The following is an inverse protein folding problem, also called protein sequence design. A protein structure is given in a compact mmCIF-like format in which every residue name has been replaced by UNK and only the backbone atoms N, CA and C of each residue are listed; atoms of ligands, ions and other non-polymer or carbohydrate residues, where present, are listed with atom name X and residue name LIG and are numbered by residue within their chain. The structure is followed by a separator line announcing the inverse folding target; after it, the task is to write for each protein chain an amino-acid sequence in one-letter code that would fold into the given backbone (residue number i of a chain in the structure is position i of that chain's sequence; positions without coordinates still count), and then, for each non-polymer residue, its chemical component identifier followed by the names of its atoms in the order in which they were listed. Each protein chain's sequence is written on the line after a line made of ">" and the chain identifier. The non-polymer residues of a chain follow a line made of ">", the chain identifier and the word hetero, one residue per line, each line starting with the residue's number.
data_IF_038830043241
#
_entry.id   IF_038830043241
#
_cell.length_a   1.000
_cell.length_b   1.000
_cell.length_c   1.000
_cell.angle_alpha   90.00
_cell.angle_beta   90.00
_cell.angle_gamma   90.00
#
_symmetry.space_group_name_H-M   'P 1'
#
loop_
_entity.id
_entity.type
_entity.pdbx_description
1 polymer ?
#
# COMPACT_ATOMS: atom_id res chain seq x y z
N UNK A 1 16.46 -12.61 -67.95
CA UNK A 1 16.23 -14.17 -68.77
C UNK A 1 15.87 -15.24 -67.61
N UNK A 2 14.77 -16.14 -67.88
CA UNK A 2 14.35 -17.07 -67.10
C UNK A 2 13.77 -17.06 -66.04
N UNK A 3 12.26 -16.62 -65.64
CA UNK A 3 11.03 -17.79 -66.79
C UNK A 3 11.13 -18.69 -65.46
N UNK A 4 9.94 -19.41 -64.82
CA UNK A 4 8.82 -19.72 -65.22
C UNK A 4 8.49 -19.99 -63.12
N UNK A 5 7.56 -19.71 -63.06
CA UNK A 5 5.70 -19.91 -63.52
C UNK A 5 5.65 -21.95 -62.68
N UNK A 6 4.43 -21.60 -61.86
CA UNK A 6 3.29 -22.66 -61.69
C UNK A 6 3.58 -23.19 -60.49
N UNK A 7 2.60 -23.73 -59.65
CA UNK A 7 1.63 -23.76 -59.48
C UNK A 7 0.26 -24.22 -58.40
N UNK A 8 -0.92 -23.36 -58.87
CA UNK A 8 -2.16 -23.60 -57.77
C UNK A 8 -2.40 -25.21 -57.85
N UNK A 9 -3.34 -25.20 -56.70
CA UNK A 9 -4.58 -26.24 -56.51
C UNK A 9 -3.87 -27.47 -55.69
N UNK A 10 -4.36 -27.33 -54.05
CA UNK A 10 -5.49 -28.18 -53.98
C UNK A 10 -6.31 -28.13 -52.97
N UNK A 11 -6.98 -27.50 -52.97
CA UNK A 11 -7.99 -27.36 -52.07
C UNK A 11 -8.90 -29.27 -52.06
N UNK A 12 -9.49 -29.48 -50.86
CA UNK A 12 -10.19 -30.55 -50.72
C UNK A 12 -9.86 -31.23 -49.54
N UNK A 13 -11.23 -30.97 -48.82
CA UNK A 13 -12.40 -31.44 -47.68
C UNK A 13 -11.44 -32.37 -46.96
N UNK A 14 -11.32 -32.30 -45.52
CA UNK A 14 -11.69 -33.32 -44.55
C UNK A 14 -12.18 -32.89 -43.81
N UNK A 15 -13.89 -33.11 -43.82
CA UNK A 15 -14.58 -32.80 -43.04
C UNK A 15 -15.40 -34.75 -42.24
N UNK A 16 -15.38 -34.40 -41.31
CA UNK A 16 -16.08 -35.61 -40.78
C UNK A 16 -14.97 -36.24 -39.55
N UNK A 17 -15.41 -36.12 -37.99
CA UNK A 17 -15.26 -37.04 -37.23
C UNK A 17 -15.22 -36.08 -35.61
N UNK A 18 -16.42 -35.44 -35.50
CA UNK A 18 -16.55 -34.83 -34.00
C UNK A 18 -17.43 -36.08 -33.50
N UNK A 19 -16.86 -37.29 -32.84
CA UNK A 19 -17.43 -38.18 -32.02
C UNK A 19 -17.70 -37.25 -30.60
N UNK A 20 -19.07 -37.44 -30.12
CA UNK A 20 -19.54 -37.12 -28.60
C UNK A 20 -18.91 -37.76 -28.02
N UNK A 21 -17.79 -37.31 -27.23
CA UNK A 21 -17.81 -38.01 -25.61
C UNK A 21 -18.14 -37.56 -24.72
N UNK A 22 -19.38 -37.46 -23.78
CA UNK A 22 -19.69 -36.87 -23.10
C UNK A 22 -19.69 -37.64 -22.13
N UNK A 23 -18.70 -36.50 -21.11
CA UNK A 23 -18.37 -36.76 -20.16
C UNK A 23 -19.01 -36.53 -18.74
N UNK A 24 -18.78 -37.41 -17.93
CA UNK A 24 -19.91 -36.99 -16.70
C UNK A 24 -20.21 -35.23 -16.19
N UNK A 25 -21.23 -35.02 -15.86
CA UNK A 25 -21.33 -33.55 -15.46
C UNK A 25 -21.15 -33.39 -14.17
N UNK A 26 -20.18 -32.18 -14.12
CA UNK A 26 -19.50 -31.65 -13.16
C UNK A 26 -20.49 -30.82 -12.30
N UNK A 27 -20.59 -31.89 -11.37
CA UNK A 27 -21.47 -31.08 -9.87
C UNK A 27 -20.48 -30.03 -9.69
N UNK A 28 -21.80 -28.62 -10.11
CA UNK A 28 -21.13 -27.14 -9.55
C UNK A 28 -21.72 -27.59 -8.27
N UNK A 29 -21.59 -27.93 -7.13
CA UNK A 29 -22.33 -27.84 -5.68
C UNK A 29 -20.78 -26.30 -5.04
N UNK A 30 -20.92 -25.42 -5.18
CA UNK A 30 -19.94 -24.46 -4.82
C UNK A 30 -20.83 -22.86 -4.94
N UNK A 31 -21.82 -23.12 -3.84
CA UNK A 31 -22.29 -21.89 -3.31
C UNK A 31 -21.41 -20.94 -3.44
N UNK A 32 -21.01 -20.21 -4.37
CA UNK A 32 -19.62 -18.53 -3.88
C UNK A 32 -20.93 -18.30 -3.15
N UNK A 33 -20.47 -18.06 -1.54
CA UNK A 33 -20.68 -17.16 -0.85
C UNK A 33 -19.87 -15.54 -1.37
N UNK A 34 -21.23 -14.80 -1.70
CA UNK A 34 -21.30 -13.33 -2.00
C UNK A 34 -19.85 -12.89 -1.32
N UNK A 35 -19.46 -11.74 -1.57
CA UNK A 35 -18.31 -11.46 -0.53
C UNK A 35 -18.81 -10.36 0.31
N UNK A 36 -18.43 -10.85 1.25
CA UNK A 36 -18.78 -9.80 2.54
C UNK A 36 -18.76 -8.74 2.72
N UNK A 37 -19.71 -7.54 2.52
CA UNK A 37 -19.84 -5.99 2.40
C UNK A 37 -18.72 -5.74 3.28
N UNK A 38 -18.04 -4.62 2.35
CA UNK A 38 -17.09 -4.05 3.47
C UNK A 38 -17.50 -3.54 4.70
N UNK A 39 -17.03 -3.30 6.03
CA UNK A 39 -17.80 -3.27 7.24
C UNK A 39 -18.01 -1.94 6.79
N UNK A 40 -19.81 -1.78 7.04
CA UNK A 40 -20.06 -0.19 7.68
C UNK A 40 -20.43 -0.28 8.79
N UNK A 41 -19.02 0.53 8.95
CA UNK A 41 -18.67 1.90 10.36
C UNK A 41 -18.58 2.96 9.35
N UNK A 42 -19.68 3.76 9.77
CA UNK A 42 -19.52 5.08 9.59
C UNK A 42 -18.36 5.60 9.52
N UNK A 43 -18.11 6.55 8.72
CA UNK A 43 -16.56 7.61 9.24
C UNK A 43 -16.84 8.12 11.01
N UNK A 44 -15.55 8.33 11.69
CA UNK A 44 -15.52 9.11 13.19
C UNK A 44 -16.57 7.93 14.18
N UNK A 45 -16.99 7.13 14.30
CA UNK A 45 -17.38 6.47 15.27
C UNK A 45 -16.52 5.00 15.93
N UNK A 46 -15.32 5.01 15.34
CA UNK A 46 -14.30 4.41 16.27
C UNK A 46 -13.58 4.75 16.99
N UNK A 47 -12.47 3.98 17.95
CA UNK A 47 -11.49 4.68 18.96
C UNK A 47 -10.48 5.30 18.33
N UNK A 48 -9.90 6.60 18.29
CA UNK A 48 -9.44 7.04 18.00
C UNK A 48 -7.63 6.97 18.30
N UNK A 49 -6.64 7.38 18.06
CA UNK A 49 -5.24 7.37 18.18
C UNK A 49 -5.36 8.40 19.50
N UNK A 50 -5.05 7.31 20.82
CA UNK A 50 -4.90 7.96 21.96
C UNK A 50 -3.90 9.51 21.87
N UNK A 51 -3.89 10.14 22.59
CA UNK A 51 -2.70 11.81 22.68
C UNK A 51 -1.59 10.69 22.79
N UNK A 52 -0.43 11.58 21.98
CA UNK A 52 1.14 11.57 22.13
C UNK A 52 1.49 11.38 23.38
N UNK A 53 2.06 9.97 23.68
CA UNK A 53 2.80 9.90 24.83
C UNK A 53 4.42 9.35 24.28
N UNK A 54 5.51 10.30 24.36
CA UNK A 54 7.04 10.01 24.49
C UNK A 54 7.25 8.45 24.73
N UNK A 55 6.56 8.29 25.65
CA UNK A 55 7.11 7.32 26.61
C UNK A 55 6.43 5.30 26.63
N UNK A 56 5.68 5.88 25.45
CA UNK A 56 4.60 4.59 25.81
C UNK A 56 4.24 4.35 24.22
N UNK A 57 4.67 3.04 23.49
CA UNK A 57 4.26 2.77 22.31
C UNK A 57 2.73 2.31 22.40
N UNK A 58 1.87 2.55 21.36
CA UNK A 58 0.54 2.58 21.00
C UNK A 58 0.02 0.76 20.43
N UNK A 59 -0.30 0.18 21.28
CA UNK A 59 -0.84 -0.64 20.69
C UNK A 59 -1.55 -0.97 19.73
N UNK A 60 -1.48 -2.00 18.32
CA UNK A 60 -2.46 -1.84 17.42
C UNK A 60 -3.60 -2.91 17.62
N UNK A 61 -4.53 -2.89 16.68
CA UNK A 61 -5.24 -4.07 16.83
C UNK A 61 -5.04 -5.24 16.00
N UNK A 62 -5.48 -6.45 16.00
CA UNK A 62 -5.24 -7.48 15.35
C UNK A 62 -5.63 -7.22 14.01
N UNK A 63 -4.74 -7.98 12.97
CA UNK A 63 -5.53 -7.39 11.49
C UNK A 63 -6.90 -7.94 11.20
N UNK A 64 -7.64 -7.27 10.59
CA UNK A 64 -9.11 -8.69 10.16
C UNK A 64 -8.54 -8.95 8.29
N UNK A 65 -8.10 -10.16 7.92
CA UNK A 65 -7.81 -11.25 7.07
C UNK A 65 -8.82 -11.42 6.39
N UNK A 66 -10.17 -11.30 6.94
CA UNK A 66 -11.40 -11.70 5.82
C UNK A 66 -11.83 -10.70 5.93
N UNK A 67 -12.06 -9.66 5.42
CA UNK A 67 -12.65 -8.42 4.96
C UNK A 67 -11.94 -7.86 3.65
N UNK A 68 -13.24 -6.93 2.96
CA UNK A 68 -12.80 -6.29 1.92
C UNK A 68 -13.37 -6.95 0.43
N UNK A 69 -13.34 -6.23 -0.86
CA UNK A 69 -13.75 -6.79 -2.09
C UNK A 69 -12.67 -7.59 -2.62
N UNK A 70 -13.21 -8.29 -3.35
CA UNK A 70 -12.00 -9.48 -3.85
C UNK A 70 -10.78 -8.16 -4.61
N UNK A 71 -9.26 -9.05 -4.91
CA UNK A 71 -7.86 -8.06 -4.91
C UNK A 71 -8.46 -7.82 -6.33
N UNK A 72 -9.33 -8.05 -7.64
CA UNK A 72 -9.56 -8.02 -9.10
C UNK A 72 -10.29 -6.43 -8.63
N UNK A 73 -11.52 -6.55 -7.78
CA UNK A 73 -11.68 -5.55 -7.60
C UNK A 73 -11.39 -3.97 -6.94
N UNK A 74 -10.36 -4.72 -5.86
CA UNK A 74 -9.43 -3.74 -5.59
C UNK A 74 -8.50 -3.09 -6.07
N UNK A 75 -7.93 -4.05 -7.14
CA UNK A 75 -7.12 -3.67 -8.39
C UNK A 75 -8.03 -2.64 -9.40
N UNK A 76 -8.70 -2.68 -9.66
CA UNK A 76 -9.99 -2.33 -10.70
C UNK A 76 -10.12 -0.40 -10.08
N UNK A 77 -10.21 -0.73 -8.53
CA UNK A 77 -10.96 0.52 -7.97
C UNK A 77 -9.53 1.77 -7.67
N UNK A 78 -8.13 1.38 -7.37
CA UNK A 78 -7.16 1.50 -7.33
C UNK A 78 -7.09 3.03 -8.55
N UNK A 79 -7.04 4.02 -7.03
CA UNK A 79 -6.79 5.19 -7.73
C UNK A 79 -5.65 5.90 -7.28
N UNK A 80 -5.11 7.17 -7.83
CA UNK A 80 -4.62 8.05 -6.90
C UNK A 80 -5.52 9.52 -6.93
N UNK A 81 -5.86 10.11 -5.60
CA UNK A 81 -6.52 11.61 -4.81
C UNK A 81 -5.63 12.12 -4.31
N UNK A 82 -6.21 13.36 -4.74
CA UNK A 82 -5.16 14.41 -3.78
C UNK A 82 -6.34 15.18 -3.19
N UNK A 83 -7.76 14.88 -2.97
CA UNK A 83 -8.91 15.73 -2.27
C UNK A 83 -8.83 14.26 -0.92
N UNK A 84 -9.05 15.26 0.62
CA UNK A 84 -9.00 14.63 1.09
C UNK A 84 -9.97 15.34 2.92
N UNK A 85 -10.65 14.40 2.80
CA UNK A 85 -11.26 15.05 4.43
C UNK A 85 -10.21 15.01 5.83
N UNK A 86 -10.39 15.96 6.73
CA UNK A 86 -9.88 16.31 7.75
C UNK A 86 -9.62 15.24 8.69
N UNK A 87 -10.88 14.26 8.45
CA UNK A 87 -11.40 13.56 9.91
C UNK A 87 -10.61 12.25 10.00
N UNK A 88 -9.92 12.13 11.23
CA UNK A 88 -8.86 11.50 11.37
C UNK A 88 -9.45 9.97 11.37
N UNK A 89 -8.46 8.90 10.98
CA UNK A 89 -8.30 7.67 10.74
C UNK A 89 -8.52 6.95 11.92
N UNK A 90 -9.66 6.21 12.07
CA UNK A 90 -9.65 5.37 13.30
C UNK A 90 -8.72 3.91 13.73
N UNK A 91 -8.51 4.04 14.91
CA UNK A 91 -7.08 2.74 15.22
C UNK A 91 -7.66 1.34 14.37
N UNK A 92 -8.70 1.15 13.93
CA UNK A 92 -8.82 -0.49 13.54
C UNK A 92 -8.52 0.16 11.99
N UNK A 93 -8.81 1.04 11.47
CA UNK A 93 -8.14 1.02 9.78
C UNK A 93 -7.17 0.92 9.72
N UNK A 94 -6.51 2.01 10.94
CA UNK A 94 -4.92 2.44 10.59
C UNK A 94 -4.28 1.46 11.10
N UNK A 95 -4.91 0.31 12.12
CA UNK A 95 -3.90 -1.07 12.28
C UNK A 95 -3.97 -1.77 11.30
N UNK A 96 -5.29 -1.85 10.74
CA UNK A 96 -5.40 -2.84 9.39
C UNK A 96 -4.49 -2.64 8.04
N UNK A 97 -4.34 -1.27 8.27
CA UNK A 97 -3.53 -0.23 7.24
C UNK A 97 -2.02 -0.41 7.14
N UNK A 98 -1.51 -0.23 8.14
CA UNK A 98 -0.43 -0.28 8.93
C UNK A 98 0.03 -1.94 8.53
N UNK A 99 -0.61 -2.86 9.13
CA UNK A 99 -0.65 -4.15 8.55
C UNK A 99 -0.62 -4.92 7.57
N UNK A 100 -1.70 -4.33 6.45
CA UNK A 100 -1.13 -3.86 5.00
C UNK A 100 0.16 -3.84 4.35
N UNK A 101 0.64 -2.82 4.54
CA UNK A 101 1.43 -2.04 4.49
C UNK A 101 3.05 -2.29 4.41
N UNK A 102 3.02 -3.36 5.51
CA UNK A 102 4.61 -4.21 6.12
C UNK A 102 4.41 -4.94 7.30
N UNK A 103 3.55 -5.17 7.86
CA UNK A 103 3.33 -6.16 8.96
C UNK A 103 3.95 -7.64 8.60
N UNK A 104 3.73 -8.07 9.50
CA UNK A 104 4.02 -9.32 10.02
C UNK A 104 3.06 -10.31 9.70
N UNK A 105 3.29 -11.60 8.63
CA UNK A 105 1.92 -12.55 8.44
C UNK A 105 2.80 -13.56 7.82
N UNK A 106 3.96 -14.17 8.48
CA UNK A 106 4.28 -15.47 8.56
C UNK A 106 5.27 -14.92 9.80
N UNK A 107 4.42 -15.15 11.16
CA UNK A 107 5.34 -15.19 12.96
C UNK A 107 6.55 -15.88 12.66
N UNK A 108 6.65 -17.51 12.01
CA UNK A 108 7.32 -18.26 12.34
C UNK A 108 8.61 -17.70 11.89
N UNK A 109 8.84 -16.76 10.57
CA UNK A 109 10.33 -16.34 10.40
C UNK A 109 10.04 -14.97 9.82
N UNK A 110 8.83 -14.38 10.51
CA UNK A 110 8.57 -12.73 10.71
C UNK A 110 8.62 -12.18 9.30
N UNK A 111 8.50 -12.85 8.25
CA UNK A 111 8.30 -12.26 6.97
C UNK A 111 7.16 -11.36 6.87
N UNK A 112 7.04 -10.36 6.11
CA UNK A 112 6.22 -9.19 6.13
C UNK A 112 5.23 -8.98 4.48
N UNK A 113 4.28 -8.62 4.62
CA UNK A 113 3.24 -8.47 3.47
C UNK A 113 4.06 -7.77 2.32
N UNK A 114 4.87 -7.04 2.52
CA UNK A 114 5.98 -6.46 1.12
C UNK A 114 7.10 -7.34 1.58
N UNK A 115 7.66 -7.76 0.37
CA UNK A 115 9.04 -8.00 -0.10
C UNK A 115 9.77 -7.36 0.23
N UNK A 116 11.48 -7.72 0.40
CA UNK A 116 12.19 -7.12 0.75
C UNK A 116 13.41 -7.68 0.08
N UNK A 117 14.59 -7.45 -0.88
CA UNK A 117 15.48 -8.06 -1.26
C UNK A 117 16.64 -8.68 -0.48
N UNK A 118 16.59 -9.85 -0.48
CA UNK A 118 17.34 -10.74 0.72
C UNK A 118 16.89 -10.46 2.22
N UNK A 119 15.34 -10.32 2.03
CA UNK A 119 14.94 -10.12 3.44
C UNK A 119 15.61 -9.13 4.13
N UNK A 120 15.69 -7.84 3.97
CA UNK A 120 17.16 -6.96 4.73
C UNK A 120 15.90 -6.42 5.71
N UNK A 121 14.89 -5.89 5.23
CA UNK A 121 13.65 -5.28 6.12
C UNK A 121 14.32 -3.98 6.03
N UNK A 122 14.74 -3.32 5.31
CA UNK A 122 15.26 -2.14 5.41
C UNK A 122 14.94 -0.60 5.23
N UNK A 123 13.44 -0.86 4.82
CA UNK A 123 12.21 0.17 4.45
C UNK A 123 11.55 0.13 6.39
N UNK A 124 11.50 1.18 6.66
CA UNK A 124 10.96 1.89 8.20
C UNK A 124 9.48 2.69 7.76
N UNK A 125 7.95 2.46 7.85
CA UNK A 125 7.30 3.09 7.93
C UNK A 125 7.21 4.24 8.64
N UNK A 126 7.32 5.04 8.71
CA UNK A 126 6.86 6.30 9.65
C UNK A 126 5.29 6.57 9.78
N UNK A 127 4.01 6.94 10.15
CA UNK A 127 2.75 7.21 10.33
C UNK A 127 3.11 9.41 11.19
N UNK A 128 3.06 10.10 10.02
CA UNK A 128 2.59 11.49 11.22
C UNK A 128 1.15 11.82 10.97
N UNK A 129 0.68 12.18 11.90
CA UNK A 129 -0.36 12.61 12.44
C UNK A 129 -0.35 13.88 13.02
N UNK A 130 -1.69 14.84 13.43
CA UNK A 130 -1.83 15.68 14.24
C UNK A 130 -1.02 15.68 15.29
N UNK A 131 -1.25 14.22 16.09
CA UNK A 131 -0.87 14.26 17.33
C UNK A 131 0.94 13.88 17.57
N UNK A 132 1.52 13.96 16.14
CA UNK A 132 3.20 13.11 15.97
C UNK A 132 3.34 12.51 15.28
N UNK A 133 4.37 12.13 15.45
CA UNK A 133 5.35 11.30 14.22
C UNK A 133 5.06 9.77 15.02
N UNK A 134 5.07 8.82 14.54
CA UNK A 134 5.15 7.27 15.07
C UNK A 134 6.18 6.35 14.01
N UNK A 135 7.19 5.61 14.29
CA UNK A 135 7.58 4.37 13.33
C UNK A 135 6.57 3.33 13.59
N UNK A 136 6.15 2.35 12.64
CA UNK A 136 5.41 1.34 12.74
C UNK A 136 6.33 0.23 13.13
N UNK A 137 6.14 -0.70 14.27
CA UNK A 137 6.80 -1.51 14.46
C UNK A 137 6.16 -2.70 14.44
N UNK A 138 6.63 -4.00 13.16
CA UNK A 138 5.44 -4.52 12.90
C UNK A 138 5.59 -6.30 13.37
N UNK A 139 6.67 -6.28 14.24
CA UNK A 139 7.05 -7.23 15.20
C UNK A 139 5.95 -7.35 16.08
N UNK A 140 6.05 -6.11 17.14
CA UNK A 140 5.09 -5.84 17.98
C UNK A 140 3.95 -5.46 17.65
N UNK A 141 3.50 -5.06 16.46
CA UNK A 141 2.10 -4.20 15.87
C UNK A 141 1.74 -3.37 16.89
N UNK A 142 2.89 -2.38 16.78
CA UNK A 142 2.55 -1.23 17.75
C UNK A 142 3.17 0.64 16.83
N UNK A 143 2.74 1.32 17.29
CA UNK A 143 3.43 2.42 17.18
C UNK A 143 4.26 3.19 17.87
N UNK A 144 5.57 3.09 17.78
CA UNK A 144 6.46 3.54 18.35
C UNK A 144 6.58 5.27 18.51
N UNK A 145 6.67 5.82 19.50
CA UNK A 145 6.66 7.30 19.66
C UNK A 145 7.70 8.14 18.81
N UNK A 146 7.82 8.58 18.03
CA UNK A 146 9.00 9.50 17.75
C UNK A 146 9.65 10.95 18.19
N UNK A 147 8.13 11.52 17.73
CA UNK A 147 8.74 13.43 17.37
C UNK A 147 7.25 13.77 17.81
N UNK A 148 6.77 14.70 18.86
CA UNK A 148 5.90 15.46 19.27
C UNK A 148 5.24 16.43 18.04
N UNK A 149 3.98 16.49 18.10
CA UNK A 149 3.97 17.28 17.47
C UNK A 149 4.02 16.92 16.09
N UNK A 150 3.14 18.06 14.89
CA UNK A 150 2.17 17.62 13.67
C UNK A 150 3.30 18.16 12.69
N UNK A 151 3.83 17.10 11.99
CA UNK A 151 5.03 17.16 11.23
C UNK A 151 4.26 16.83 9.53
N UNK A 152 3.07 16.93 9.51
CA UNK A 152 2.14 16.82 7.84
C UNK A 152 2.58 17.08 7.51
N UNK A 153 2.44 18.81 7.68
CA UNK A 153 3.09 19.94 6.52
C UNK A 153 4.62 20.03 6.24
N UNK A 154 5.33 19.12 6.58
CA UNK A 154 6.94 18.69 6.05
C UNK A 154 6.84 17.29 5.26
N UNK A 155 5.97 16.49 5.58
CA UNK A 155 5.76 15.19 4.68
C UNK A 155 5.56 15.82 3.52
N UNK A 156 5.22 17.15 3.00
CA UNK A 156 4.82 17.31 1.49
C UNK A 156 4.86 18.21 1.44
N UNK A 157 4.96 19.38 0.18
CA UNK A 157 4.74 20.49 -0.06
C UNK A 157 3.77 20.69 -1.14
N UNK A 158 2.79 20.15 -1.18
CA UNK A 158 1.18 20.08 -1.15
C UNK A 158 0.05 20.23 -0.20
N UNK A 159 -0.67 21.16 -0.13
CA UNK A 159 -1.06 21.75 1.17
C UNK A 159 -2.16 20.63 1.64
N UNK A 160 -2.58 19.85 0.48
CA UNK A 160 -3.42 18.33 1.14
C UNK A 160 -2.57 17.90 2.29
N UNK A 161 -1.30 17.68 2.30
CA UNK A 161 -0.38 16.72 3.15
C UNK A 161 -0.41 17.60 4.46
N UNK A 162 -0.38 19.23 4.84
CA UNK A 162 -0.73 19.50 5.98
C UNK A 162 -2.19 19.31 6.47
N UNK A 163 -3.16 18.63 5.90
CA UNK A 163 -4.69 18.93 6.46
C UNK A 163 -5.29 18.00 6.18
N UNK A 164 -4.52 16.42 5.53
CA UNK A 164 -4.67 15.57 5.89
C UNK A 164 -4.80 14.34 6.35
N UNK A 165 -5.69 13.27 7.52
CA UNK A 165 -5.58 12.79 8.54
C UNK A 165 -4.23 12.01 8.59
N UNK A 166 -3.85 11.76 8.32
CA UNK A 166 -2.15 10.63 7.84
C UNK A 166 -1.08 11.01 6.70
N UNK A 167 0.12 11.27 6.84
CA UNK A 167 1.28 11.13 6.17
C UNK A 167 1.79 9.89 6.51
N UNK A 168 2.01 8.56 5.77
CA UNK A 168 2.89 7.82 5.34
C UNK A 168 4.43 7.98 5.38
N UNK A 169 5.74 8.06 5.76
CA UNK A 169 6.51 8.45 5.32
C UNK A 169 7.45 6.97 5.33
N UNK A 170 8.25 6.74 3.92
CA UNK A 170 9.38 5.63 3.43
C UNK A 170 10.24 5.95 3.79
N UNK A 171 11.20 5.03 4.93
CA UNK A 171 12.58 5.23 5.13
C UNK A 171 13.54 4.50 5.22
N UNK A 172 13.99 4.30 3.85
CA UNK A 172 15.16 2.81 4.18
C UNK A 172 16.57 3.49 5.04
N UNK A 173 16.66 2.49 6.14
CA UNK A 173 17.95 2.06 6.28
C UNK A 173 18.91 1.41 5.76
N UNK A 174 19.93 2.56 5.36
CA UNK A 174 20.80 1.49 4.41
C UNK A 174 22.00 1.35 5.10
N UNK A 175 22.03 0.75 6.24
CA UNK A 175 22.88 0.93 7.57
C UNK A 175 22.35 -0.96 7.31
N UNK A 176 21.44 -1.60 6.93
CA UNK A 176 20.86 -2.81 6.71
C UNK A 176 21.35 -3.43 5.68
N UNK A 177 21.53 -2.53 4.28
CA UNK A 177 22.82 -2.35 2.47
C UNK A 177 23.81 -2.48 2.72
N UNK A 178 24.74 -2.81 3.90
CA UNK A 178 25.83 -2.79 3.83
C UNK A 178 26.43 -3.33 3.08
N UNK A 179 27.74 -3.22 2.81
CA UNK A 179 28.76 -3.88 1.47
C UNK A 179 27.87 -3.74 -0.33
N UNK A 180 26.76 -2.88 -0.58
CA UNK A 180 25.97 -2.90 -1.99
C UNK A 180 26.62 -1.46 -2.23
N UNK A 181 26.68 -1.58 -3.53
CA UNK A 181 27.11 -0.10 -4.04
C UNK A 181 25.69 0.92 -3.62
N UNK A 182 26.37 2.15 -4.00
CA UNK A 182 24.98 3.23 -3.23
C UNK A 182 23.31 3.54 -4.79
N UNK A 183 24.23 2.72 -5.88
CA UNK A 183 22.97 2.34 -7.17
C UNK A 183 22.32 1.48 -6.48
N UNK A 184 23.11 0.67 -6.30
CA UNK A 184 22.15 -0.57 -5.53
C UNK A 184 21.45 -0.24 -4.64
N UNK A 185 22.05 0.20 -3.35
CA UNK A 185 20.94 0.78 -2.24
C UNK A 185 19.55 1.55 -2.38
N UNK A 186 20.11 2.86 -3.58
CA UNK A 186 19.02 3.96 -3.95
C UNK A 186 18.12 2.59 -4.76
N UNK A 187 18.01 2.15 -5.71
CA UNK A 187 17.74 1.08 -6.63
C UNK A 187 16.74 0.13 -5.30
N UNK A 188 17.24 -0.60 -4.64
CA UNK A 188 16.48 -1.59 -3.54
C UNK A 188 15.10 -0.63 -2.87
N UNK A 189 16.00 0.46 -2.23
CA UNK A 189 15.01 1.19 -1.55
C UNK A 189 14.27 2.07 -2.08
N UNK A 190 14.17 2.51 -3.84
CA UNK A 190 12.63 2.57 -4.12
C UNK A 190 12.26 1.38 -4.54
N UNK A 191 11.98 0.30 -4.77
CA UNK A 191 11.64 -0.66 -5.23
C UNK A 191 10.81 -1.04 -3.92
N UNK A 192 11.41 -1.28 -2.42
CA UNK A 192 11.18 -1.53 -1.34
C UNK A 192 9.34 -0.77 -1.31
N UNK A 193 9.69 0.69 -1.13
CA UNK A 193 8.76 1.95 -1.22
C UNK A 193 7.91 1.76 -2.03
N UNK A 194 8.19 1.10 -2.89
CA UNK A 194 7.23 1.15 -4.53
C UNK A 194 6.35 -0.46 -3.62
N UNK A 195 6.56 -1.44 -3.52
CA UNK A 195 6.03 -2.41 -2.26
C UNK A 195 4.70 -2.23 -1.66
N UNK A 196 5.59 -1.21 -0.83
CA UNK A 196 4.89 -1.01 0.56
C UNK A 196 3.60 -0.18 0.08
N UNK A 197 4.06 0.77 -0.98
CA UNK A 197 2.67 2.01 -1.49
C UNK A 197 2.12 1.38 -2.08
N UNK A 198 2.20 0.49 -2.71
CA UNK A 198 1.01 -0.63 -3.69
C UNK A 198 0.26 -1.38 -2.79
N UNK A 199 1.29 -1.73 -1.55
CA UNK A 199 -0.23 -2.23 -0.73
C UNK A 199 -0.92 -1.29 0.02
N UNK A 200 -0.59 -0.05 0.48
CA UNK A 200 -1.28 0.61 0.89
C UNK A 200 -2.42 1.59 0.00
N UNK A 201 -2.49 1.51 -1.43
CA UNK A 201 -2.77 1.90 -2.56
C UNK A 201 -4.54 0.92 -2.29
N UNK A 202 -3.83 -1.03 -2.42
CA UNK A 202 -5.09 -1.71 -3.10
C UNK A 202 -5.65 -1.67 -1.53
N UNK A 203 -4.95 -1.39 -0.14
CA UNK A 203 -6.09 -1.31 1.12
C UNK A 203 -7.01 -0.23 0.75
N UNK A 204 -6.43 1.09 0.70
CA UNK A 204 -7.41 1.93 0.74
C UNK A 204 -8.14 1.67 -0.14
N UNK A 205 -8.60 1.35 -1.18
CA UNK A 205 -9.22 0.76 -2.78
C UNK A 205 -10.27 0.40 -1.73
N UNK A 206 -9.71 -1.03 -1.06
CA UNK A 206 -10.46 -1.84 -0.86
C UNK A 206 -10.87 -1.03 0.88
N UNK A 207 -10.89 -0.49 1.41
CA UNK A 207 -11.57 0.31 2.62
C UNK A 207 -12.35 1.81 1.96
N UNK A 208 -12.57 2.04 1.06
CA UNK A 208 -12.64 3.71 0.14
C UNK A 208 -12.61 4.65 0.54
N UNK A 209 -11.20 4.71 0.93
CA UNK A 209 -10.15 5.71 1.84
C UNK A 209 -9.41 6.41 0.18
N UNK A 210 -9.28 7.69 0.25
CA UNK A 210 -8.36 8.24 -0.32
C UNK A 210 -6.82 7.97 -0.24
N UNK A 211 -5.90 7.62 -1.27
CA UNK A 211 -4.40 8.15 -1.11
C UNK A 211 -4.15 8.67 -2.37
N UNK A 212 -2.58 9.09 -1.96
CA UNK A 212 -1.46 9.17 -2.88
C UNK A 212 0.10 9.14 -2.75
N UNK A 213 0.66 8.66 -3.44
CA UNK A 213 2.28 8.69 -3.09
C UNK A 213 2.93 9.39 -3.74
N UNK A 214 3.86 10.27 -3.00
CA UNK A 214 4.56 11.17 -3.77
C UNK A 214 6.18 11.48 -3.52
N UNK A 215 6.76 11.99 -4.09
CA UNK A 215 8.51 12.10 -4.07
C UNK A 215 8.59 14.01 -3.79
N UNK A 216 7.49 14.93 -4.20
CA UNK A 216 7.44 16.07 -4.29
C UNK A 216 7.63 16.50 -2.18
N UNK A 217 8.94 16.82 -1.88
CA UNK A 217 9.17 16.56 -0.82
C UNK A 217 10.70 17.15 0.19
N UNK A 218 10.47 18.42 0.68
CA UNK A 218 11.57 18.76 1.24
C UNK A 218 12.41 17.53 2.32
N UNK A 219 12.95 16.36 1.50
CA UNK A 219 13.69 15.51 2.62
C UNK A 219 14.86 15.98 3.19
N UNK A 220 15.64 17.22 3.14
CA UNK A 220 16.83 17.55 3.51
C UNK A 220 15.95 18.01 5.58
N UNK A 221 14.92 19.05 5.06
CA UNK A 221 14.09 19.67 6.53
C UNK A 221 13.35 18.15 7.45
N UNK A 222 12.83 17.61 6.42
CA UNK A 222 11.73 16.46 6.98
C UNK A 222 12.67 15.46 7.80
N UNK A 223 14.30 15.09 7.02
CA UNK A 223 14.97 14.33 7.96
C UNK A 223 15.34 14.84 9.02
N UNK A 224 15.65 16.05 9.40
CA UNK A 224 16.13 16.56 10.44
C UNK A 224 14.88 17.35 11.33
N UNK A 225 13.52 17.59 11.18
CA UNK A 225 12.23 17.23 11.52
C UNK A 225 12.12 15.95 12.36
N UNK A 226 12.46 15.26 11.61
CA UNK A 226 12.43 13.39 12.25
C UNK A 226 13.06 12.71 12.88
N UNK A 227 14.64 13.86 13.41
CA UNK A 227 15.63 13.43 13.96
C UNK A 227 16.40 11.58 13.21
N UNK A 228 16.49 12.02 12.21
CA UNK A 228 17.01 10.63 11.17
C UNK A 228 18.33 10.31 11.25
N UNK A 229 18.96 9.36 11.29
CA UNK A 229 20.29 9.21 11.12
C UNK A 229 20.99 9.43 9.44
N UNK A 230 22.19 10.10 9.31
CA UNK A 230 22.54 9.94 8.18
C UNK A 230 22.60 9.06 7.22
N UNK A 231 22.49 7.92 7.45
CA UNK A 231 22.27 6.24 7.05
C UNK A 231 20.96 5.98 6.88
N UNK A 232 20.23 7.29 7.46
CA UNK A 232 18.49 6.66 7.42
C UNK A 232 17.90 7.60 5.49
N UNK A 233 17.54 7.09 5.02
CA UNK A 233 16.98 8.03 3.54
C UNK A 233 15.28 7.86 3.63
N UNK A 234 14.88 9.32 3.34
CA UNK A 234 13.48 9.46 2.87
C UNK A 234 13.21 9.11 1.60
N UNK A 235 12.66 7.73 1.28
CA UNK A 235 12.20 7.70 -0.08
C UNK A 235 11.32 7.95 -0.83
N UNK A 236 9.84 8.34 0.08
CA UNK A 236 8.73 8.76 -0.65
C UNK A 236 7.76 8.79 0.58
N UNK A 237 6.39 9.59 0.09
CA UNK A 237 5.77 9.73 1.37
C UNK A 237 3.93 9.06 0.58
N UNK A 238 3.36 9.33 1.49
CA UNK A 238 2.16 8.62 0.59
C UNK A 238 0.66 9.38 1.91
N UNK A 239 0.35 10.05 1.35
CA UNK A 239 -1.26 10.54 2.30
C UNK A 239 -2.12 9.66 2.00
N UNK A 240 -3.03 9.76 2.91
CA UNK A 240 -4.17 8.73 3.16
C UNK A 240 -4.92 9.48 4.48
N UNK A 241 -6.71 9.69 3.85
CA UNK A 241 -7.26 9.53 4.74
C UNK A 241 -9.06 9.38 4.02
N UNK A 242 -10.17 9.72 4.70
CA UNK A 242 -11.14 9.56 3.81
C UNK A 242 -11.04 10.88 2.80
N UNK A 243 -11.99 10.51 1.56
CA UNK A 243 -11.96 11.39 0.11
C UNK A 243 -12.61 12.58 0.76
N UNK A 244 -11.90 13.77 0.34
CA UNK A 244 -12.67 14.54 0.37
C UNK A 244 -13.86 15.40 -0.88
N UNK A 245 -14.23 16.59 -0.53
CA UNK A 245 -15.06 17.02 -2.10
C UNK A 245 -14.28 16.73 -3.27
N UNK A 246 -14.99 16.83 -4.45
CA UNK A 246 -14.45 16.18 -5.75
C UNK A 246 -13.40 17.30 -6.29
N UNK A 247 -12.30 17.04 -6.44
CA UNK A 247 -11.25 18.43 -7.06
C UNK A 247 -12.70 18.93 -8.14
N UNK A 248 -12.39 20.44 -8.02
CA UNK A 248 -13.30 21.39 -9.26
C UNK A 248 -11.89 21.00 -10.55
N UNK A 249 -12.54 20.34 -11.52
CA UNK A 249 -11.71 20.31 -12.77
C UNK A 249 -11.48 18.70 -13.39
N UNK A 250 -11.44 17.64 -12.63
CA UNK A 250 -11.28 16.54 -13.36
C UNK A 250 -12.08 16.25 -13.96
N UNK A 251 -12.61 16.67 -15.01
CA UNK A 251 -13.26 15.89 -16.45
C UNK A 251 -12.99 14.97 -16.74
N UNK A 252 -13.39 13.21 -16.77
CA UNK A 252 -12.69 12.25 -16.90
C UNK A 252 -12.51 12.07 -18.25
#
# INVERSE_FOLDING_TARGET
>A
MRTCIISAALAAALALACAKTGGPPVKTDGEATAPKAAPESAPGTGVLLPPFDAAKPVALLPPRLDWGPPLMTALRERRSSRSFSPEPLDLRLLSDLLWAATGVNRAETGQRTAPTARDRRDLDVYAATAGGLYRYDPEGHALVPVVAGDLRAAAGIQEFAATAPLDLIYVSDLAKNAGEAAEDKATFAGAHAGFVSQNVYLFCASAGLATVVRAYIDKPALAAAMRLRPDQMIVLAQTVGFPGPPEQGETH
#
